data_IF_635001046370
#
_entry.id   IF_635001046370
#
_cell.length_a   1.000
_cell.length_b   1.000
_cell.length_c   1.000
_cell.angle_alpha   90.00
_cell.angle_beta   90.00
_cell.angle_gamma   90.00
#
_symmetry.space_group_name_H-M   'P 1'
#
loop_
_entity.id
_entity.type
_entity.pdbx_description
1 polymer ?
#
# COMPACT_ATOMS: atom_id res chain seq x y z
N UNK A 1 -33.30 -31.79 -11.83
CA UNK A 1 -34.05 -31.16 -12.77
C UNK A 1 -35.58 -31.19 -12.61
N UNK A 2 -35.89 -30.12 -12.74
CA UNK A 2 -37.77 -29.61 -12.53
C UNK A 2 -37.93 -28.03 -12.17
N UNK A 3 -37.57 -27.56 -13.28
CA UNK A 3 -38.23 -26.36 -13.51
C UNK A 3 -39.33 -26.27 -13.96
N UNK A 4 -40.21 -26.56 -13.11
CA UNK A 4 -41.99 -26.31 -13.65
C UNK A 4 -42.06 -24.49 -13.74
N UNK A 5 -41.91 -24.53 -14.96
CA UNK A 5 -42.59 -23.31 -15.65
C UNK A 5 -44.12 -23.39 -15.83
N UNK A 6 -45.03 -22.49 -14.58
CA UNK A 6 -45.80 -22.32 -15.29
C UNK A 6 -46.23 -20.88 -15.11
N UNK A 7 -45.11 -20.93 -16.43
CA UNK A 7 -45.46 -19.21 -17.04
C UNK A 7 -46.92 -19.54 -17.70
N UNK A 8 -48.12 -18.84 -16.86
CA UNK A 8 -49.29 -18.42 -17.50
C UNK A 8 -49.10 -17.82 -18.67
N UNK A 9 -49.52 -18.25 -19.48
CA UNK A 9 -49.37 -17.91 -21.25
C UNK A 9 -50.28 -16.15 -21.37
N UNK A 10 -49.45 -15.51 -21.38
CA UNK A 10 -50.00 -14.79 -21.17
C UNK A 10 -50.91 -13.65 -22.41
N UNK A 11 -51.70 -14.38 -22.96
CA UNK A 11 -52.88 -14.65 -23.61
C UNK A 11 -53.40 -13.00 -24.39
N UNK A 12 -52.88 -11.56 -23.25
CA UNK A 12 -53.43 -10.43 -23.06
C UNK A 12 -53.00 -9.84 -24.32
N UNK A 13 -53.50 -9.17 -25.08
CA UNK A 13 -52.73 -7.93 -25.77
C UNK A 13 -52.35 -6.87 -25.26
N UNK A 14 -51.09 -6.72 -25.96
CA UNK A 14 -49.70 -6.15 -24.90
C UNK A 14 -49.98 -4.86 -25.90
N UNK A 15 -50.25 -3.33 -25.34
CA UNK A 15 -50.64 -2.44 -25.40
C UNK A 15 -49.71 -1.00 -24.93
N UNK A 16 -49.07 -0.01 -25.71
CA UNK A 16 -48.17 0.94 -24.90
C UNK A 16 -48.74 2.28 -23.92
N UNK A 17 -50.00 2.26 -24.68
CA UNK A 17 -50.97 3.15 -24.02
C UNK A 17 -52.18 3.00 -24.21
N UNK A 18 -52.70 3.50 -22.70
CA UNK A 18 -54.47 3.33 -22.09
C UNK A 18 -55.36 4.08 -22.83
N UNK A 19 -54.68 5.37 -22.87
CA UNK A 19 -55.53 6.26 -23.86
C UNK A 19 -55.99 5.84 -25.54
N UNK A 20 -55.08 5.38 -26.12
CA UNK A 20 -55.54 4.96 -27.81
C UNK A 20 -56.06 3.34 -27.21
N UNK A 21 -56.28 2.51 -26.14
CA UNK A 21 -57.69 1.84 -26.27
C UNK A 21 -58.31 1.78 -25.73
N UNK A 22 -58.92 2.94 -24.97
CA UNK A 22 -60.05 4.05 -24.67
C UNK A 22 -60.96 4.34 -25.65
N UNK A 23 -59.68 5.31 -26.34
CA UNK A 23 -60.26 6.13 -27.58
C UNK A 23 -60.68 4.70 -28.60
N UNK A 24 -60.44 3.64 -28.59
CA UNK A 24 -61.04 2.38 -29.77
C UNK A 24 -62.17 1.58 -28.80
N UNK A 25 -62.37 1.78 -27.66
CA UNK A 25 -63.48 1.32 -27.28
C UNK A 25 -64.94 2.28 -27.56
N UNK A 26 -64.85 3.76 -27.05
CA UNK A 26 -65.26 4.37 -27.60
C UNK A 26 -65.99 4.49 -28.82
N UNK A 27 -64.97 4.42 -29.77
CA UNK A 27 -65.73 4.20 -31.54
C UNK A 27 -66.49 2.76 -31.62
N UNK A 28 -66.20 2.20 -30.73
CA UNK A 28 -66.79 0.87 -31.40
C UNK A 28 -67.70 0.68 -30.41
N UNK A 29 -67.63 1.23 -29.11
CA UNK A 29 -69.84 1.31 -28.51
C UNK A 29 -70.17 2.29 -29.14
N UNK A 30 -69.80 3.27 -30.53
CA UNK A 30 -70.74 4.55 -31.07
C UNK A 30 -71.26 3.28 -32.06
N UNK A 31 -70.84 2.37 -32.54
CA UNK A 31 -70.76 1.55 -33.71
C UNK A 31 -71.76 0.44 -33.17
N UNK A 32 -71.31 -0.18 -32.02
CA UNK A 32 -72.21 -0.96 -31.23
C UNK A 32 -74.11 -0.46 -30.89
N UNK A 33 -73.75 0.96 -30.31
CA UNK A 33 -74.67 1.67 -30.29
C UNK A 33 -76.09 1.73 -31.65
N UNK A 34 -74.91 1.90 -32.56
CA UNK A 34 -75.96 2.54 -33.85
C UNK A 34 -76.60 1.06 -34.47
N UNK A 35 -75.95 -0.09 -34.04
CA UNK A 35 -76.32 -1.29 -34.39
C UNK A 35 -77.96 -1.82 -33.38
N UNK A 36 -77.83 -1.47 -32.10
CA UNK A 36 -78.74 -1.77 -31.67
C UNK A 36 -79.86 -0.78 -31.72
N UNK A 37 -80.02 0.59 -32.40
CA UNK A 37 -80.90 0.92 -32.55
C UNK A 37 -81.35 0.84 -33.76
N UNK A 38 -80.92 -0.09 -34.66
CA UNK A 38 -81.23 -0.45 -36.22
C UNK A 38 -81.92 -1.58 -36.01
N UNK A 39 -82.34 -2.39 -34.93
CA UNK A 39 -83.18 -3.44 -34.60
C UNK A 39 -84.59 -2.82 -34.29
N UNK A 40 -85.62 -3.41 -35.48
CA UNK A 40 -87.02 -3.17 -34.99
C UNK A 40 -87.46 -4.04 -34.33
N UNK A 41 -87.18 -5.37 -33.91
CA UNK A 41 -87.98 -6.01 -33.19
C UNK A 41 -88.25 -6.26 -32.03
N UNK A 42 -87.22 -5.38 -31.53
CA UNK A 42 -87.23 -5.21 -29.64
C UNK A 42 -88.02 -4.10 -29.13
N UNK A 43 -88.28 -4.34 -28.20
CA UNK A 43 -89.63 -3.42 -27.45
C UNK A 43 -87.99 -2.00 -26.72
N UNK A 44 -88.60 -1.03 -26.63
CA UNK A 44 -87.66 -0.09 -26.33
C UNK A 44 -86.92 -0.23 -24.89
N UNK A 45 -87.84 -0.85 -23.71
CA UNK A 45 -87.08 -1.26 -22.68
C UNK A 45 -85.96 -2.27 -22.61
N UNK A 46 -86.47 -3.26 -23.68
CA UNK A 46 -85.40 -4.32 -23.64
C UNK A 46 -84.33 -3.87 -24.31
N UNK A 47 -83.88 -2.92 -25.52
CA UNK A 47 -83.22 -2.29 -26.11
C UNK A 47 -82.21 -1.87 -25.32
N UNK A 48 -83.11 -0.68 -24.10
CA UNK A 48 -81.91 0.16 -23.26
C UNK A 48 -81.29 -1.39 -22.19
N UNK A 49 -81.78 -1.78 -22.12
CA UNK A 49 -80.96 -2.98 -20.93
C UNK A 49 -80.18 -3.70 -21.74
N UNK A 50 -80.64 -4.08 -23.00
CA UNK A 50 -79.53 -5.28 -23.35
C UNK A 50 -78.43 -4.32 -23.86
N UNK A 51 -78.21 -2.32 -24.29
CA UNK A 51 -77.35 -1.81 -24.59
C UNK A 51 -76.43 -1.41 -23.73
N UNK A 52 -77.12 -1.01 -22.49
CA UNK A 52 -76.42 -1.11 -20.95
C UNK A 52 -75.58 -2.09 -21.13
N UNK A 53 -76.32 -3.92 -20.56
CA UNK A 53 -75.45 -4.81 -20.26
C UNK A 53 -74.46 -5.18 -21.57
N UNK A 54 -74.55 -5.27 -22.71
CA UNK A 54 -73.72 -5.52 -23.94
C UNK A 54 -72.52 -4.19 -24.01
N UNK A 55 -72.86 -2.97 -23.33
CA UNK A 55 -71.53 -2.23 -23.44
C UNK A 55 -71.03 -2.09 -22.48
N UNK A 56 -71.93 -2.68 -20.90
CA UNK A 56 -70.36 -2.88 -20.12
C UNK A 56 -69.72 -4.13 -20.51
N UNK A 57 -70.35 -5.12 -20.84
CA UNK A 57 -69.48 -6.74 -20.82
C UNK A 57 -68.52 -6.32 -22.28
N UNK A 58 -68.51 -5.55 -23.22
CA UNK A 58 -67.94 -5.56 -24.07
C UNK A 58 -66.54 -4.69 -23.58
N UNK A 59 -66.46 -3.88 -22.75
CA UNK A 59 -65.75 -2.94 -22.10
C UNK A 59 -64.96 -3.92 -21.19
N UNK A 60 -65.94 -4.52 -20.23
CA UNK A 60 -64.85 -5.29 -19.56
C UNK A 60 -64.08 -6.36 -19.67
N UNK A 61 -64.91 -6.88 -20.69
CA UNK A 61 -63.82 -7.75 -21.68
C UNK A 61 -62.70 -7.18 -22.80
N UNK A 62 -62.53 -6.14 -22.67
CA UNK A 62 -62.01 -5.52 -23.73
C UNK A 62 -60.72 -5.43 -22.45
N UNK A 63 -61.07 -4.53 -21.64
CA UNK A 63 -60.06 -4.58 -20.62
C UNK A 63 -58.86 -5.64 -19.59
N UNK A 64 -59.75 -6.74 -19.32
CA UNK A 64 -59.35 -7.97 -18.99
C UNK A 64 -58.23 -8.42 -20.07
N UNK A 65 -58.80 -7.78 -20.76
CA UNK A 65 -57.58 -8.44 -22.49
C UNK A 65 -56.55 -8.13 -22.86
N UNK A 66 -56.49 -6.99 -22.29
CA UNK A 66 -55.29 -6.19 -22.67
C UNK A 66 -54.43 -5.23 -21.32
N UNK A 67 -52.85 -5.83 -21.52
CA UNK A 67 -52.03 -5.27 -20.84
C UNK A 67 -51.48 -4.00 -21.41
N UNK A 68 -51.59 -3.35 -20.66
CA UNK A 68 -50.53 -1.83 -20.57
C UNK A 68 -49.34 -1.81 -19.91
N UNK A 69 -47.88 -1.93 -21.02
CA UNK A 69 -46.88 -1.45 -20.18
C UNK A 69 -46.36 -2.85 -18.99
N UNK A 70 -47.32 -4.24 -19.59
CA UNK A 70 -47.11 -5.09 -18.93
C UNK A 70 -47.95 -5.47 -17.43
N UNK A 71 -48.66 -4.35 -17.16
CA UNK A 71 -49.59 -4.08 -16.19
C UNK A 71 -51.07 -4.41 -16.59
N UNK A 72 -51.81 -4.54 -15.50
CA UNK A 72 -53.24 -5.03 -15.94
C UNK A 72 -53.97 -3.24 -16.03
N UNK A 73 -55.48 -3.63 -16.53
CA UNK A 73 -56.09 -1.93 -17.10
C UNK A 73 -56.26 -1.49 -15.73
N UNK A 74 -56.13 -2.00 -14.29
CA UNK A 74 -56.27 -0.91 -12.94
C UNK A 74 -55.14 -0.66 -12.73
N UNK A 75 -54.15 -1.47 -12.99
CA UNK A 75 -52.37 -1.09 -12.27
C UNK A 75 -51.46 -0.17 -13.38
N UNK A 76 -52.58 -0.27 -13.94
CA UNK A 76 -51.85 0.85 -15.33
C UNK A 76 -52.21 2.25 -15.27
N UNK A 77 -50.83 3.12 -14.53
CA UNK A 77 -51.58 4.61 -14.37
C UNK A 77 -51.65 5.36 -15.73
N UNK A 78 -52.98 6.03 -15.59
CA UNK A 78 -53.16 6.81 -16.43
C UNK A 78 -52.18 7.99 -16.82
N UNK A 79 -51.91 7.85 -17.80
CA UNK A 79 -51.00 8.97 -18.67
C UNK A 79 -51.45 9.92 -19.01
N UNK A 80 -52.11 10.59 -17.69
CA UNK A 80 -52.78 11.81 -18.55
C UNK A 80 -51.88 13.02 -18.44
N UNK A 81 -51.06 13.06 -18.86
CA UNK A 81 -50.42 13.63 -19.48
C UNK A 81 -51.37 14.96 -20.55
N UNK A 82 -52.48 15.60 -20.42
CA UNK A 82 -53.00 16.55 -21.14
C UNK A 82 -52.00 17.90 -21.17
N UNK A 83 -50.91 17.85 -21.74
CA UNK A 83 -50.24 18.85 -21.98
C UNK A 83 -50.53 19.01 -23.57
N UNK A 84 -51.58 19.86 -23.71
CA UNK A 84 -51.84 19.84 -25.67
C UNK A 84 -53.72 20.39 -25.38
N UNK A 85 -53.33 22.02 -24.75
CA UNK A 85 -54.69 22.81 -25.81
C UNK A 85 -54.72 22.48 -27.10
N UNK A 86 -55.33 21.71 -27.75
CA UNK A 86 -56.18 21.84 -28.59
C UNK A 86 -57.90 21.59 -28.51
N UNK A 87 -58.46 23.01 -28.91
CA UNK A 87 -60.02 23.30 -29.30
C UNK A 87 -60.80 22.23 -29.35
N UNK A 88 -61.14 21.59 -28.36
CA UNK A 88 -62.67 20.99 -29.59
C UNK A 88 -63.84 21.43 -28.85
N UNK A 89 -64.99 21.53 -29.02
CA UNK A 89 -66.01 22.37 -28.41
C UNK A 89 -67.06 21.60 -27.74
N UNK A 90 -66.91 20.92 -26.86
CA UNK A 90 -67.72 19.98 -26.14
C UNK A 90 -67.93 20.60 -24.68
N UNK A 91 -69.24 20.63 -23.78
CA UNK A 91 -69.16 21.41 -22.72
C UNK A 91 -69.88 20.08 -21.64
N UNK A 92 -69.03 19.43 -21.25
CA UNK A 92 -69.00 18.80 -19.84
C UNK A 92 -68.45 19.28 -19.09
N UNK A 93 -68.63 18.82 -17.82
CA UNK A 93 -68.16 19.78 -16.50
C UNK A 93 -66.67 19.30 -15.97
N UNK A 94 -65.83 19.61 -16.86
CA UNK A 94 -64.44 19.66 -16.76
C UNK A 94 -63.88 20.22 -15.55
N UNK A 95 -64.30 21.07 -15.14
CA UNK A 95 -63.96 22.38 -14.39
C UNK A 95 -63.32 21.54 -12.29
N UNK A 96 -63.95 20.41 -12.19
CA UNK A 96 -64.02 20.33 -10.63
C UNK A 96 -62.51 19.04 -11.07
N UNK A 97 -62.57 18.21 -12.33
CA UNK A 97 -61.62 17.74 -12.06
C UNK A 97 -60.27 17.81 -13.02
N UNK A 98 -60.10 19.24 -13.65
CA UNK A 98 -59.05 19.11 -14.64
C UNK A 98 -58.21 20.74 -13.43
N UNK A 99 -59.08 21.52 -12.65
CA UNK A 99 -58.75 22.25 -11.57
C UNK A 99 -57.94 21.08 -10.36
N UNK A 100 -57.77 20.09 -10.31
CA UNK A 100 -57.33 19.19 -9.33
C UNK A 100 -55.70 18.76 -10.10
N UNK A 101 -55.81 18.87 -11.36
CA UNK A 101 -54.72 18.11 -11.82
C UNK A 101 -53.87 19.30 -11.87
N UNK A 102 -54.25 20.47 -12.32
CA UNK A 102 -53.66 21.79 -12.88
C UNK A 102 -52.84 22.43 -11.07
N UNK A 103 -53.57 22.02 -9.89
CA UNK A 103 -53.22 22.34 -8.66
C UNK A 103 -52.22 21.48 -8.41
N UNK A 104 -51.93 20.59 -8.54
CA UNK A 104 -50.55 19.18 -8.31
C UNK A 104 -49.69 19.51 -9.15
N UNK A 105 -50.04 20.20 -10.59
CA UNK A 105 -48.94 20.65 -11.84
C UNK A 105 -48.32 22.24 -10.69
N UNK A 106 -49.10 22.69 -10.32
CA UNK A 106 -49.01 24.52 -9.78
C UNK A 106 -48.03 24.22 -8.43
N UNK A 107 -48.34 23.06 -7.64
CA UNK A 107 -48.06 22.77 -6.40
C UNK A 107 -46.18 22.37 -6.72
N UNK A 108 -46.38 21.38 -7.75
CA UNK A 108 -45.16 20.62 -8.23
C UNK A 108 -44.11 22.24 -9.07
N UNK A 109 -44.79 23.00 -9.62
CA UNK A 109 -43.90 23.82 -10.23
C UNK A 109 -43.38 25.04 -8.75
N UNK A 110 -44.18 25.35 -7.83
CA UNK A 110 -43.72 26.52 -7.06
C UNK A 110 -42.63 25.31 -6.58
N UNK A 111 -43.29 24.14 -5.63
CA UNK A 111 -41.84 23.15 -5.13
C UNK A 111 -40.36 23.31 -5.96
N UNK A 112 -40.40 23.17 -7.27
CA UNK A 112 -39.50 23.28 -7.77
C UNK A 112 -38.51 24.59 -7.91
N UNK A 113 -39.57 25.65 -7.95
CA UNK A 113 -38.42 27.35 -7.56
C UNK A 113 -38.24 27.36 -6.79
N UNK A 114 -38.91 27.06 -5.80
CA UNK A 114 -38.36 27.18 -4.17
C UNK A 114 -36.74 26.44 -4.22
N UNK A 115 -36.65 25.19 -5.01
CA UNK A 115 -35.37 24.23 -4.96
C UNK A 115 -34.37 25.08 -5.84
N UNK A 116 -35.26 25.57 -7.01
CA UNK A 116 -34.40 26.15 -8.15
C UNK A 116 -33.74 27.53 -6.91
N UNK A 117 -33.99 28.23 -6.49
CA UNK A 117 -33.96 29.46 -5.53
C UNK A 117 -33.00 28.77 -4.18
N UNK A 118 -33.37 28.13 -4.04
CA UNK A 118 -32.89 27.51 -2.30
C UNK A 118 -31.07 27.02 -2.91
N UNK A 119 -31.23 25.83 -3.90
CA UNK A 119 -29.99 25.61 -4.81
C UNK A 119 -29.28 27.12 -5.29
N UNK A 120 -29.70 27.86 -5.98
CA UNK A 120 -28.96 28.77 -6.52
C UNK A 120 -28.44 29.70 -5.00
N UNK A 121 -29.20 29.97 -4.36
CA UNK A 121 -28.73 30.60 -2.80
C UNK A 121 -27.65 30.23 -2.18
N UNK A 122 -27.54 28.25 -2.14
CA UNK A 122 -26.43 27.59 -1.20
C UNK A 122 -25.36 27.66 -2.59
N UNK A 123 -25.34 27.99 -3.72
CA UNK A 123 -24.41 27.75 -4.98
C UNK A 123 -23.71 29.39 -4.56
N UNK A 124 -24.24 29.94 -4.61
CA UNK A 124 -23.78 31.86 -4.12
C UNK A 124 -22.80 31.81 -2.56
N UNK A 125 -23.96 31.41 -1.76
CA UNK A 125 -23.63 32.13 -0.34
C UNK A 125 -22.41 30.68 0.50
N UNK A 126 -22.68 29.77 -0.05
CA UNK A 126 -21.70 28.33 1.08
C UNK A 126 -20.19 28.74 0.74
N UNK A 127 -20.02 28.89 -0.70
CA UNK A 127 -18.58 28.76 -0.58
C UNK A 127 -17.72 29.93 -0.20
N UNK A 128 -18.60 31.05 -0.23
CA UNK A 128 -17.91 32.45 0.12
C UNK A 128 -18.05 32.06 1.90
N UNK A 129 -18.91 31.40 2.70
CA UNK A 129 -18.83 31.26 3.93
C UNK A 129 -17.87 29.88 4.06
N UNK A 130 -17.43 29.03 3.24
CA UNK A 130 -16.81 27.79 3.65
C UNK A 130 -15.27 28.29 3.69
N UNK A 131 -14.53 28.47 2.63
CA UNK A 131 -13.88 29.31 2.00
C UNK A 131 -12.87 29.84 3.55
N UNK A 132 -13.25 30.67 3.96
CA UNK A 132 -12.33 31.77 5.17
C UNK A 132 -11.99 30.84 6.04
N UNK A 133 -13.05 29.51 6.71
CA UNK A 133 -12.81 28.65 7.34
C UNK A 133 -11.75 27.60 7.30
N UNK A 134 -11.69 26.73 5.88
CA UNK A 134 -10.64 25.55 5.59
C UNK A 134 -9.39 27.01 5.38
N UNK A 135 -9.80 28.41 4.30
CA UNK A 135 -8.00 28.58 4.81
C UNK A 135 -7.55 29.33 6.13
N UNK A 136 -8.41 29.41 7.00
CA UNK A 136 -7.76 29.16 8.36
C UNK A 136 -7.32 28.21 8.89
N UNK A 137 -8.38 27.11 8.59
CA UNK A 137 -7.40 25.67 9.20
C UNK A 137 -6.21 25.51 8.95
N UNK A 138 -5.89 25.53 7.35
CA UNK A 138 -5.11 25.41 6.41
C UNK A 138 -3.44 26.17 6.98
N UNK A 139 -3.83 27.78 7.43
CA UNK A 139 -2.79 28.29 7.60
C UNK A 139 -2.73 28.03 9.60
N UNK A 140 -3.05 27.96 10.13
CA UNK A 140 -3.06 27.31 11.55
C UNK A 140 -1.89 26.03 11.44
N UNK A 141 -2.61 25.01 10.73
CA UNK A 141 -1.47 23.37 10.15
C UNK A 141 -0.17 24.19 9.42
N UNK A 142 -0.15 25.08 8.61
CA UNK A 142 1.43 25.61 8.24
C UNK A 142 1.89 26.00 9.04
N UNK A 143 1.35 27.11 9.99
CA UNK A 143 1.96 27.38 11.08
C UNK A 143 2.46 26.50 12.46
N UNK A 144 1.74 25.46 12.42
CA UNK A 144 2.22 23.98 13.26
C UNK A 144 3.47 23.54 13.10
N UNK A 145 3.54 23.42 11.57
CA UNK A 145 4.48 23.01 10.82
C UNK A 145 5.70 23.68 11.10
N UNK A 146 5.57 24.99 10.97
CA UNK A 146 6.72 25.71 11.19
C UNK A 146 7.72 25.64 12.76
N UNK A 147 6.55 25.65 13.75
CA UNK A 147 7.25 24.99 14.92
C UNK A 147 7.69 23.90 15.02
N UNK A 148 7.14 22.98 14.04
CA UNK A 148 7.65 21.58 14.07
C UNK A 148 9.67 21.32 13.70
N UNK A 149 9.40 22.26 12.67
CA UNK A 149 11.33 22.32 11.82
C UNK A 149 12.40 22.94 12.60
N UNK A 150 11.89 23.28 13.58
CA UNK A 150 12.52 24.20 14.50
C UNK A 150 13.20 23.18 15.52
N UNK A 151 12.90 22.35 16.56
CA UNK A 151 13.21 21.67 17.61
C UNK A 151 13.89 20.45 17.17
N UNK A 152 14.26 19.96 16.14
CA UNK A 152 15.44 18.57 15.83
C UNK A 152 16.53 19.28 15.35
N UNK A 153 17.31 19.78 16.46
CA UNK A 153 19.12 19.83 16.37
C UNK A 153 19.42 18.71 16.18
N UNK A 154 19.92 17.81 15.48
CA UNK A 154 20.73 16.49 15.79
C UNK A 154 21.66 16.69 16.65
N UNK A 155 21.39 15.64 17.56
CA UNK A 155 21.94 15.72 19.17
C UNK A 155 23.95 15.18 18.53
N UNK A 156 24.42 16.10 18.59
CA UNK A 156 26.12 15.49 18.13
C UNK A 156 26.71 14.96 19.09
N UNK A 157 26.66 13.69 18.40
CA UNK A 157 27.12 12.29 19.72
C UNK A 157 28.79 12.41 19.64
N UNK A 158 29.75 13.28 20.15
CA UNK A 158 30.79 13.61 20.95
C UNK A 158 31.14 12.02 20.97
N UNK A 159 32.84 11.88 20.11
CA UNK A 159 33.30 10.29 20.62
C UNK A 159 34.06 10.56 21.82
N UNK A 160 34.24 9.59 22.56
CA UNK A 160 34.70 8.97 24.12
C UNK A 160 36.14 9.48 24.02
N UNK A 161 36.41 10.87 24.38
CA UNK A 161 37.97 11.31 24.41
C UNK A 161 39.14 9.71 25.12
N UNK A 162 38.81 9.01 25.72
CA UNK A 162 39.52 8.21 26.02
C UNK A 162 40.03 6.75 24.56
N UNK A 163 38.41 6.75 24.08
CA UNK A 163 39.12 6.00 22.64
C UNK A 163 39.66 7.14 21.75
N UNK A 164 39.51 8.06 21.47
CA UNK A 164 40.49 8.75 20.47
C UNK A 164 41.60 8.76 21.07
N UNK A 165 41.97 8.93 22.35
CA UNK A 165 43.57 9.08 23.10
C UNK A 165 44.42 7.37 22.41
N UNK A 166 43.42 6.04 22.77
CA UNK A 166 43.77 5.07 22.48
C UNK A 166 43.87 4.88 20.90
N UNK A 167 43.60 5.25 19.85
CA UNK A 167 43.16 5.31 18.43
C UNK A 167 44.19 6.37 17.86
N UNK A 168 44.91 7.51 18.64
CA UNK A 168 45.90 8.03 18.23
C UNK A 168 46.95 7.16 18.44
N UNK A 169 47.28 7.12 19.95
CA UNK A 169 48.54 5.99 20.31
C UNK A 169 49.13 4.92 19.19
N UNK A 170 47.49 4.09 19.46
CA UNK A 170 47.69 2.54 17.87
C UNK A 170 48.03 3.37 16.41
N UNK A 171 47.78 4.45 16.29
CA UNK A 171 47.94 4.85 15.14
C UNK A 171 49.53 5.37 15.11
N UNK A 172 49.84 5.89 15.55
CA UNK A 172 51.23 6.47 15.65
C UNK A 172 52.42 5.04 16.39
N UNK A 173 51.92 3.65 17.25
CA UNK A 173 52.78 2.95 17.01
C UNK A 173 52.84 1.81 16.32
N UNK A 174 51.63 1.77 15.32
CA UNK A 174 51.32 0.67 14.27
C UNK A 174 52.62 0.51 13.36
N UNK A 175 53.15 1.93 12.57
CA UNK A 175 53.90 1.64 11.18
C UNK A 175 55.67 1.85 12.16
N UNK A 176 55.79 1.47 13.26
CA UNK A 176 57.42 1.78 13.57
C UNK A 176 57.38 -0.36 13.97
N UNK A 177 56.20 -0.45 14.74
CA UNK A 177 55.99 -1.89 14.95
C UNK A 177 56.15 -2.60 13.47
N UNK A 178 55.22 -2.63 12.44
CA UNK A 178 55.23 -3.19 11.21
C UNK A 178 56.57 -3.20 10.59
N UNK A 179 57.87 -1.46 10.79
CA UNK A 179 58.91 -1.53 9.87
C UNK A 179 59.81 -2.50 10.89
N UNK A 180 60.02 -2.70 12.03
CA UNK A 180 60.68 -3.61 12.63
C UNK A 180 60.57 -4.87 12.38
N UNK A 181 59.22 -5.57 12.07
CA UNK A 181 58.43 -6.79 11.67
C UNK A 181 59.07 -6.73 10.57
N UNK A 182 59.22 -5.89 9.15
CA UNK A 182 59.50 -5.75 8.12
C UNK A 182 61.18 -6.30 7.96
N UNK A 183 61.85 -5.73 9.34
CA UNK A 183 63.84 -5.41 9.20
C UNK A 183 63.68 -7.09 9.57
N UNK A 184 63.08 -7.80 10.51
CA UNK A 184 63.59 -8.71 11.19
C UNK A 184 62.94 -9.93 9.65
N UNK A 185 62.21 -9.77 8.78
CA UNK A 185 61.05 -10.67 8.03
C UNK A 185 62.70 -10.40 6.53
N UNK A 186 63.00 -9.65 7.03
CA UNK A 186 64.37 -9.30 5.63
C UNK A 186 65.41 -10.39 5.68
N UNK A 187 66.12 -9.77 7.44
CA UNK A 187 67.20 -10.25 8.35
C UNK A 187 67.39 -12.05 8.08
N UNK A 188 65.79 -12.49 8.18
CA UNK A 188 65.55 -14.13 8.62
C UNK A 188 66.10 -14.86 7.52
N UNK A 189 66.02 -14.06 5.99
CA UNK A 189 66.71 -15.12 5.20
C UNK A 189 67.85 -15.34 5.30
N UNK A 190 68.17 -14.37 5.53
CA UNK A 190 70.23 -14.51 5.13
C UNK A 190 70.93 -14.62 6.31
N UNK A 191 70.07 -15.14 7.44
CA UNK A 191 70.50 -16.04 8.73
C UNK A 191 69.93 -17.22 8.22
N UNK A 192 69.02 -18.12 7.44
CA UNK A 192 68.69 -18.95 7.21
C UNK A 192 69.83 -19.52 5.99
N UNK A 193 70.45 -18.87 5.04
CA UNK A 193 71.79 -18.89 4.13
C UNK A 193 72.64 -19.52 4.88
N UNK A 194 73.36 -18.10 5.88
CA UNK A 194 74.11 -18.82 6.64
C UNK A 194 74.87 -20.21 7.73
N UNK A 195 73.11 -20.19 8.16
CA UNK A 195 73.11 -21.23 8.88
C UNK A 195 72.84 -22.75 7.87
N UNK A 196 72.47 -22.30 6.94
CA UNK A 196 72.98 -23.79 5.82
C UNK A 196 73.70 -23.98 5.08
N UNK A 197 74.84 -22.89 5.01
CA UNK A 197 76.04 -22.96 4.34
C UNK A 197 76.86 -23.13 5.57
N UNK A 198 76.58 -23.10 6.67
CA UNK A 198 77.63 -23.39 7.88
C UNK A 198 77.01 -24.78 8.05
N UNK A 199 75.70 -25.80 8.12
CA UNK A 199 75.86 -26.85 7.76
C UNK A 199 76.21 -27.69 6.72
N UNK A 200 76.15 -27.37 5.49
CA UNK A 200 76.65 -27.61 4.54
C UNK A 200 78.01 -27.96 4.70
N UNK A 201 78.99 -26.94 5.05
CA UNK A 201 80.48 -27.49 5.51
C UNK A 201 80.87 -28.26 6.61
N UNK A 202 79.72 -28.10 7.73
CA UNK A 202 79.98 -29.28 8.82
C UNK A 202 79.76 -30.36 8.16
N UNK A 203 79.06 -30.82 7.09
CA UNK A 203 78.93 -32.06 6.53
C UNK A 203 79.40 -32.59 5.20
N UNK A 204 80.37 -31.42 4.68
CA UNK A 204 81.54 -32.30 3.66
C UNK A 204 82.64 -32.48 4.13
N UNK A 205 83.18 -33.84 3.45
CA UNK A 205 84.63 -33.72 4.57
C UNK A 205 85.56 -33.17 4.27
N UNK A 206 86.46 -33.18 4.76
CA UNK A 206 88.06 -32.53 3.96
C UNK A 206 88.37 -32.79 3.46
N UNK A 207 88.95 -32.35 2.40
CA UNK A 207 89.58 -33.30 1.23
C UNK A 207 90.94 -33.48 1.77
N UNK A 208 91.44 -34.45 0.87
CA UNK A 208 92.66 -34.88 1.53
C UNK A 208 93.95 -33.98 1.22
N UNK A 209 93.95 -33.50 0.90
CA UNK A 209 94.73 -32.20 1.12
C UNK A 209 94.43 -31.38 2.03
N UNK A 210 93.52 -30.69 2.46
CA UNK A 210 93.34 -30.47 3.73
C UNK A 210 93.37 -30.96 4.85
N UNK A 211 93.12 -32.37 5.00
CA UNK A 211 93.62 -32.90 6.41
C UNK A 211 95.18 -33.32 6.12
N UNK A 212 95.76 -33.24 5.20
CA UNK A 212 97.16 -32.98 5.28
C UNK A 212 97.74 -32.08 5.99
N UNK A 213 97.32 -30.84 5.36
CA UNK A 213 97.61 -29.25 5.85
C UNK A 213 97.19 -29.68 7.62
N UNK A 214 95.92 -29.72 7.72
CA UNK A 214 95.34 -29.98 8.83
C UNK A 214 96.31 -31.13 10.17
N UNK A 215 96.80 -31.37 9.57
CA UNK A 215 98.05 -32.57 10.32
C UNK A 215 98.95 -32.16 10.20
N UNK A 216 99.82 -31.01 9.49
CA UNK A 216 100.85 -30.54 9.44
C UNK A 216 101.06 -29.44 10.64
N UNK A 217 99.97 -28.67 10.52
CA UNK A 217 99.63 -27.63 11.49
C UNK A 217 99.25 -28.16 12.93
N UNK A 218 98.11 -29.17 13.07
CA UNK A 218 98.08 -29.63 14.59
C UNK A 218 98.46 -31.31 14.51
N UNK A 219 98.94 -31.68 13.60
CA UNK A 219 99.53 -33.18 13.93
C UNK A 219 100.87 -33.46 14.18
N UNK A 220 101.69 -32.69 14.76
CA UNK A 220 103.19 -32.97 15.16
C UNK A 220 102.98 -33.60 16.58
N UNK A 221 103.28 -35.20 17.10
CA UNK A 221 103.98 -35.35 18.33
C UNK A 221 104.72 -36.33 17.94
N UNK A 222 105.79 -35.83 18.21
CA UNK A 222 106.94 -37.10 18.74
C UNK A 222 106.84 -37.15 20.27
N UNK A 223 106.51 -38.80 20.38
CA UNK A 223 106.67 -39.30 21.97
C UNK A 223 108.61 -39.06 22.64
N UNK A 224 108.68 -38.50 23.23
CA UNK A 224 109.34 -38.58 24.16
C UNK A 224 109.48 -37.46 25.01
N UNK A 225 109.78 -37.61 26.54
CA UNK A 225 109.78 -36.95 27.87
C UNK A 225 109.26 -35.93 27.66
N UNK A 226 107.93 -36.01 28.77
CA UNK A 226 107.27 -35.26 29.83
C UNK A 226 107.59 -34.31 30.53
N UNK A 227 107.49 -33.32 29.85
CA UNK A 227 107.94 -32.16 30.57
C UNK A 227 107.19 -31.04 30.94
N UNK A 228 106.58 -30.59 31.63
CA UNK A 228 106.02 -29.44 31.58
C UNK A 228 105.79 -27.94 30.83
N UNK A 229 104.19 -27.52 30.45
CA UNK A 229 104.60 -26.40 30.31
C UNK A 229 102.80 -25.94 30.27
N UNK A 230 102.15 -25.86 31.01
CA UNK A 230 100.69 -25.02 31.12
C UNK A 230 101.26 -23.81 30.65
N UNK A 231 100.46 -23.45 29.76
CA UNK A 231 99.81 -22.06 29.48
C UNK A 231 98.58 -21.83 28.50
N UNK A 232 97.46 -21.95 29.66
CA UNK A 232 95.70 -20.96 29.51
C UNK A 232 95.33 -20.59 27.67
N UNK A 233 94.12 -21.29 27.79
CA UNK A 233 92.67 -20.62 26.81
C UNK A 233 91.88 -20.26 27.89
N UNK A 234 91.62 -18.45 27.45
CA UNK A 234 90.66 -17.86 28.63
C UNK A 234 89.48 -18.87 27.73
N UNK A 235 88.35 -18.68 27.86
CA UNK A 235 86.73 -18.60 27.43
C UNK A 235 85.97 -17.64 27.06
N UNK A 236 85.63 -17.24 25.91
CA UNK A 236 84.64 -16.21 25.95
C UNK A 236 83.76 -16.37 26.23
N UNK A 237 83.25 -15.21 27.75
CA UNK A 237 81.81 -15.08 28.02
C UNK A 237 81.01 -14.15 27.67
N UNK A 238 79.52 -15.18 26.62
CA UNK A 238 78.25 -14.38 26.15
C UNK A 238 77.75 -13.54 27.46
N UNK A 239 77.80 -12.19 27.03
CA UNK A 239 76.55 -11.13 27.95
C UNK A 239 75.64 -10.90 27.09
N UNK A 240 74.04 -11.23 27.08
CA UNK A 240 72.94 -10.69 27.10
C UNK A 240 72.36 -11.00 28.20
N UNK A 241 71.57 -10.11 29.02
CA UNK A 241 70.17 -10.18 29.90
C UNK A 241 69.35 -10.27 29.36
N UNK A 242 68.74 -11.42 29.78
CA UNK A 242 67.23 -11.86 29.65
C UNK A 242 66.25 -11.55 30.49
N UNK A 243 65.98 -10.18 30.67
CA UNK A 243 64.98 -9.69 32.06
C UNK A 243 63.95 -8.88 32.08
N UNK A 244 63.37 -8.26 30.44
CA UNK A 244 62.18 -7.18 30.75
C UNK A 244 61.16 -8.38 30.16
N UNK A 245 61.13 -9.34 29.64
CA UNK A 245 59.61 -9.87 29.27
C UNK A 245 58.89 -10.89 30.40
N UNK A 246 58.72 -9.95 31.99
CA UNK A 246 58.29 -11.18 32.65
C UNK A 246 57.11 -9.58 33.48
N UNK A 247 56.42 -8.71 32.64
CA UNK A 247 56.04 -7.94 33.96
C UNK A 247 54.55 -6.63 32.85
N UNK A 248 53.93 -8.25 31.86
CA UNK A 248 52.92 -7.39 30.89
C UNK A 248 51.64 -8.01 31.10
N UNK A 249 51.94 -9.09 32.40
CA UNK A 249 49.92 -9.61 32.10
C UNK A 249 49.98 -10.41 33.71
N UNK A 250 49.10 -8.97 34.30
CA UNK A 250 48.61 -8.88 35.34
C UNK A 250 47.13 -8.72 35.08
N UNK A 251 46.27 -9.99 34.79
CA UNK A 251 44.40 -9.89 34.44
C UNK A 251 44.34 -9.74 35.71
N UNK A 252 43.74 -8.25 35.97
CA UNK A 252 42.62 -8.13 36.82
C UNK A 252 41.03 -8.14 37.09
N UNK A 253 41.29 -8.95 38.20
CA UNK A 253 39.53 -9.82 38.17
C UNK A 253 38.69 -8.49 38.77
N UNK A 254 38.08 -8.52 37.81
CA UNK A 254 36.37 -7.48 38.06
C UNK A 254 35.45 -8.27 38.74
N UNK A 255 35.34 -7.88 40.16
CA UNK A 255 33.49 -8.43 40.31
C UNK A 255 32.53 -8.26 40.18
N UNK A 256 31.09 -8.47 39.91
CA UNK A 256 30.03 -7.39 39.02
C UNK A 256 29.33 -7.39 40.70
N UNK A 257 29.33 -5.38 40.41
CA UNK A 257 28.00 -5.09 41.55
C UNK A 257 26.86 -4.94 41.16
N UNK A 258 26.08 -5.85 41.43
CA UNK A 258 24.56 -5.73 41.37
C UNK A 258 24.03 -4.30 42.07
N UNK A 259 23.05 -3.58 41.31
CA UNK A 259 22.46 -2.46 41.76
C UNK A 259 20.83 -2.35 41.42
N UNK A 260 19.85 -2.86 42.31
CA UNK A 260 18.97 -2.92 41.95
C UNK A 260 18.21 -1.28 41.39
N UNK A 261 17.57 -1.39 40.58
CA UNK A 261 16.44 -0.42 40.23
C UNK A 261 14.95 -0.48 40.88
N UNK A 262 14.69 0.58 41.81
CA UNK A 262 12.69 0.82 41.96
C UNK A 262 12.67 2.14 41.54
N UNK A 263 11.13 2.46 40.55
CA UNK A 263 10.78 3.66 40.02
C UNK A 263 10.41 4.03 41.15
N UNK A 264 10.46 5.67 40.97
CA UNK A 264 8.94 6.70 41.15
C UNK A 264 8.64 7.25 39.68
#
# INVERSE_FOLDING_TARGET
METYCNEETQYRVKVTSKKNVVEQINKYKELLKKVINGQFQLSEEAKQLLQEELLLNFETAVQENVLINDKTWEDAAEEDGKIGHQSTDYSVREEEVEGVIEDEVLALDNLLDDNIVETAQKRRKYPKKITPYVVRSLKAERKLMGMYKEVVKPQVVEKDPVQETIMTNLSKSAPFNFNQASSVMKSIHAVQQRAEGLTQVLNTRPTAESMGVLAEVFGSRPNMENRMANRSRTTIKRAMEHTELRNIYSLGIKKPALSEHKPE
#
